data_IF_251849685962
#
_entry.id   IF_251849685962
#
_cell.length_a   1.000
_cell.length_b   1.000
_cell.length_c   1.000
_cell.angle_alpha   90.00
_cell.angle_beta   90.00
_cell.angle_gamma   90.00
#
_symmetry.space_group_name_H-M   'P 1'
#
loop_
_entity.id
_entity.type
_entity.pdbx_description
1 polymer ?
#
# COMPACT_ATOMS: atom_id res chain seq x y z
N UNK A 1 -18.96 5.41 11.51
CA UNK A 1 -19.33 4.77 10.48
C UNK A 1 -18.68 3.78 9.89
N UNK A 2 -18.55 2.45 9.93
CA UNK A 2 -18.06 2.05 9.67
C UNK A 2 -17.87 1.61 8.38
N UNK A 3 -16.15 1.43 7.66
CA UNK A 3 -16.01 1.51 6.21
C UNK A 3 -16.34 0.43 5.38
N UNK A 4 -16.83 -1.41 6.32
CA UNK A 4 -17.02 -2.01 5.71
C UNK A 4 -18.74 -2.25 5.86
N UNK A 5 -19.22 -1.50 6.89
CA UNK A 5 -20.73 -1.42 6.86
C UNK A 5 -20.86 -0.59 5.19
N UNK A 6 -20.32 0.73 5.46
CA UNK A 6 -20.66 1.37 3.89
C UNK A 6 -20.38 0.48 2.67
N UNK A 7 -19.38 -0.54 2.70
CA UNK A 7 -19.21 -0.94 1.19
C UNK A 7 -20.09 -2.14 0.87
N UNK A 8 -20.72 -2.91 2.22
CA UNK A 8 -21.68 -3.89 2.19
C UNK A 8 -22.68 -2.98 1.73
N UNK A 9 -23.53 -1.53 2.20
CA UNK A 9 -24.31 -1.51 1.19
C UNK A 9 -24.43 -0.68 0.15
N UNK A 10 -23.05 -0.38 -0.24
CA UNK A 10 -22.95 0.34 -1.69
C UNK A 10 -23.11 -0.46 -3.18
N UNK A 11 -22.99 -1.68 -2.57
CA UNK A 11 -22.72 -2.75 -3.59
C UNK A 11 -21.67 -2.63 -4.53
N UNK A 12 -20.66 -1.52 -4.25
CA UNK A 12 -19.19 -1.21 -5.19
C UNK A 12 -18.21 -1.54 -4.52
N UNK A 13 -17.49 -2.50 -4.63
CA UNK A 13 -16.11 -2.48 -4.23
C UNK A 13 -15.28 -1.64 -4.57
N UNK A 14 -14.23 -0.90 -3.70
CA UNK A 14 -13.40 -0.52 -4.12
C UNK A 14 -12.09 -1.29 -4.80
N UNK A 15 -11.70 -1.35 -6.05
CA UNK A 15 -10.80 -2.38 -6.68
C UNK A 15 -9.69 -1.84 -7.19
N UNK A 16 -9.55 -0.30 -7.48
CA UNK A 16 -8.67 0.44 -7.54
C UNK A 16 -8.68 1.84 -6.62
N UNK A 17 -7.39 1.63 -6.33
CA UNK A 17 -6.41 3.24 -5.46
C UNK A 17 -5.11 3.71 -6.44
N UNK A 18 -5.49 5.05 -6.68
CA UNK A 18 -4.50 5.60 -6.69
C UNK A 18 -4.08 6.76 -6.34
N UNK A 19 -3.32 7.03 -5.45
CA UNK A 19 -2.75 8.31 -4.63
C UNK A 19 -1.69 9.20 -4.94
N UNK A 20 -1.13 9.79 -5.10
CA UNK A 20 -1.06 11.52 -6.14
C UNK A 20 -0.33 12.46 -5.26
N UNK A 21 0.77 12.64 -5.10
CA UNK A 21 0.97 13.76 -4.14
C UNK A 21 1.24 13.87 -3.05
N UNK A 22 1.43 12.36 -2.47
CA UNK A 22 1.00 12.29 -0.93
C UNK A 22 3.16 12.29 -0.29
N UNK A 23 3.15 13.02 0.29
CA UNK A 23 4.62 13.26 1.26
C UNK A 23 4.20 13.41 2.88
N UNK A 24 4.95 12.52 3.42
CA UNK A 24 5.36 12.49 5.40
C UNK A 24 6.09 14.07 5.59
N UNK A 25 4.67 15.01 5.86
CA UNK A 25 5.30 16.24 5.88
C UNK A 25 6.26 16.58 7.19
N UNK A 26 6.45 15.01 8.32
CA UNK A 26 7.03 15.59 9.76
C UNK A 26 8.30 14.32 9.63
N UNK A 27 9.48 14.79 9.37
CA UNK A 27 10.49 14.33 10.25
C UNK A 27 10.69 13.29 10.76
N UNK A 28 9.35 13.27 12.29
CA UNK A 28 9.95 12.67 12.79
C UNK A 28 8.24 11.53 13.19
N UNK A 29 8.17 11.31 12.46
CA UNK A 29 6.96 10.35 12.39
C UNK A 29 6.82 9.43 11.18
N UNK A 30 8.55 8.91 10.79
CA UNK A 30 8.63 7.74 10.18
C UNK A 30 7.50 6.36 10.58
N UNK A 31 7.21 6.25 9.20
CA UNK A 31 5.94 5.37 9.51
C UNK A 31 4.62 5.40 9.03
N UNK A 32 4.79 7.21 9.35
CA UNK A 32 3.28 7.21 9.80
C UNK A 32 1.98 7.18 8.48
N UNK A 33 2.74 7.22 7.48
CA UNK A 33 2.11 7.18 6.09
C UNK A 33 1.93 5.91 5.57
N UNK A 34 3.21 4.74 6.23
CA UNK A 34 2.92 3.57 5.42
C UNK A 34 1.75 2.52 6.60
N UNK A 35 1.69 2.76 7.40
CA UNK A 35 0.54 2.45 8.69
C UNK A 35 -0.57 2.68 7.99
N UNK A 36 -0.86 3.84 7.30
CA UNK A 36 -1.99 4.89 6.99
C UNK A 36 -2.16 3.94 5.63
N UNK A 37 -1.63 3.59 5.08
CA UNK A 37 -1.63 3.11 3.42
C UNK A 37 -2.14 1.38 3.88
N UNK A 38 -1.34 0.90 4.72
CA UNK A 38 -1.48 -0.36 5.20
C UNK A 38 -2.96 -0.46 5.66
N UNK A 39 -3.21 -0.16 6.87
CA UNK A 39 -4.24 0.25 7.43
C UNK A 39 -5.77 0.33 6.32
N UNK A 40 -5.65 0.92 5.22
CA UNK A 40 -6.23 1.36 4.25
C UNK A 40 -6.57 0.34 3.18
N UNK A 41 -5.56 -0.59 2.89
CA UNK A 41 -5.03 -1.69 2.19
C UNK A 41 -6.43 -2.65 2.43
N UNK A 42 -5.76 -2.98 4.25
CA UNK A 42 -6.80 -4.01 4.97
C UNK A 42 -8.30 -3.75 4.93
N UNK A 43 -8.79 -2.14 5.06
CA UNK A 43 -9.91 -2.49 4.59
C UNK A 43 -10.86 -2.45 3.36
N UNK A 44 -10.22 -2.42 2.93
CA UNK A 44 -10.19 -2.86 1.25
C UNK A 44 -9.83 -3.86 0.42
N UNK A 45 -10.39 -5.03 0.64
CA UNK A 45 -9.46 -6.55 0.49
C UNK A 45 -9.77 -6.73 -0.85
N UNK A 46 -10.35 -5.74 -1.77
CA UNK A 46 -11.20 -5.54 -3.29
C UNK A 46 -9.84 -5.54 -3.94
N UNK A 47 -9.04 -4.52 -3.46
CA UNK A 47 -7.89 -3.46 -4.31
C UNK A 47 -7.32 -4.81 -4.93
N UNK A 48 -7.02 -4.14 -6.16
CA UNK A 48 -6.27 -5.26 -6.93
C UNK A 48 -5.41 -4.68 -8.08
N UNK A 49 -5.57 -2.76 -7.82
CA UNK A 49 -4.22 -2.09 -8.56
C UNK A 49 -4.39 -1.15 -7.54
N UNK A 50 -3.79 -1.12 -6.87
CA UNK A 50 -2.25 0.21 -6.17
C UNK A 50 -1.44 0.90 -7.20
N UNK A 51 -1.92 1.96 -6.70
CA UNK A 51 -0.68 3.47 -8.00
C UNK A 51 -0.54 4.04 -6.72
N UNK A 52 0.94 4.55 -6.40
CA UNK A 52 1.71 5.69 -5.88
C UNK A 52 2.49 6.56 -6.80
N UNK A 53 1.81 7.96 -6.79
CA UNK A 53 2.71 8.96 -7.67
C UNK A 53 3.05 10.32 -7.19
N UNK A 54 4.26 10.70 -7.16
CA UNK A 54 4.55 11.91 -7.14
C UNK A 54 4.58 12.11 -5.25
N UNK A 55 4.96 10.72 -4.68
CA UNK A 55 5.14 10.34 -3.33
C UNK A 55 6.40 10.69 -2.68
N UNK A 56 6.43 10.81 -1.26
CA UNK A 56 7.78 10.96 -0.66
C UNK A 56 6.98 10.07 0.74
N UNK A 57 8.32 9.25 0.94
CA UNK A 57 8.39 8.52 2.08
C UNK A 57 8.59 7.12 2.20
N UNK A 58 9.24 6.56 2.72
CA UNK A 58 9.55 5.17 3.11
C UNK A 58 9.31 4.37 2.21
N UNK A 59 9.78 3.53 1.53
CA UNK A 59 8.81 2.83 0.29
C UNK A 59 8.65 1.18 1.22
N UNK A 60 10.21 0.91 1.82
CA UNK A 60 10.83 -0.61 1.94
C UNK A 60 9.74 -0.98 3.05
N UNK A 61 9.21 0.13 4.08
CA UNK A 61 8.09 -0.60 4.79
C UNK A 61 7.02 -0.96 4.68
N UNK A 62 6.69 -0.01 3.42
CA UNK A 62 5.46 -0.62 2.72
C UNK A 62 5.76 -1.91 1.65
N UNK A 63 6.50 -1.93 1.16
CA UNK A 63 7.14 -3.16 0.64
C UNK A 63 6.89 -4.22 1.21
N UNK A 64 7.66 -4.06 2.69
CA UNK A 64 8.01 -5.42 3.31
C UNK A 64 6.36 -5.95 3.75
N UNK A 65 5.42 -5.17 4.23
CA UNK A 65 4.17 -5.18 4.51
C UNK A 65 3.41 -5.74 3.53
N UNK A 66 3.48 -5.55 2.46
CA UNK A 66 2.82 -6.22 1.50
C UNK A 66 3.75 -7.65 0.80
N UNK A 67 4.94 -7.82 1.31
CA UNK A 67 5.91 -9.16 0.98
C UNK A 67 5.76 -10.43 2.36
N UNK A 68 5.19 -9.82 3.56
CA UNK A 68 5.62 -10.34 4.74
C UNK A 68 3.77 -11.69 4.76
N UNK A 69 4.55 -13.19 4.41
CA UNK A 69 3.48 -14.02 4.58
C UNK A 69 3.87 -15.11 5.72
N UNK A 70 4.16 -14.42 7.10
CA UNK A 70 3.79 -15.54 8.13
C UNK A 70 3.61 -15.03 9.45
N UNK A 71 3.15 -15.56 10.42
CA UNK A 71 2.28 -15.01 11.21
C UNK A 71 1.66 -14.02 11.72
N UNK A 72 1.83 -13.10 10.68
CA UNK A 72 0.90 -11.58 11.14
C UNK A 72 -0.11 -11.64 11.09
N UNK A 73 -1.71 -11.18 11.42
CA UNK A 73 -3.24 -10.69 11.80
C UNK A 73 -3.64 -10.32 10.50
N UNK A 74 -2.29 -8.96 9.47
CA UNK A 74 -3.30 -8.37 9.25
C UNK A 74 -3.39 -8.91 7.26
N UNK A 75 -4.18 -9.37 6.54
CA UNK A 75 -4.41 -10.18 5.49
C UNK A 75 -4.24 -8.63 4.79
N UNK A 76 -3.35 -8.52 3.97
CA UNK A 76 -3.70 -7.43 2.91
C UNK A 76 -4.10 -8.11 1.62
N UNK A 77 -4.84 -7.15 0.69
CA UNK A 77 -5.39 -7.59 -0.35
C UNK A 77 -3.81 -7.89 -1.38
N UNK A 78 -3.98 -9.12 -2.02
CA UNK A 78 -3.42 -9.29 -3.21
C UNK A 78 -3.40 -8.45 -4.15
N UNK A 79 -2.68 -7.59 -4.30
CA UNK A 79 -2.22 -6.30 -5.94
C UNK A 79 -1.27 -7.15 -6.74
N UNK A 80 -2.76 -7.57 -8.13
CA UNK A 80 -1.99 -8.17 -9.71
C UNK A 80 -1.04 -7.02 -9.74
N UNK A 81 -1.40 -5.26 -9.50
CA UNK A 81 -1.01 -4.48 -10.61
C UNK A 81 -0.32 -3.30 -9.18
N UNK A 82 1.03 -3.45 -9.05
CA UNK A 82 1.51 -2.85 -8.01
C UNK A 82 2.11 -1.23 -8.84
N UNK A 83 2.10 -0.02 -8.89
CA UNK A 83 3.03 0.83 -9.59
C UNK A 83 3.30 2.01 -8.38
N UNK A 84 4.68 2.33 -8.09
CA UNK A 84 5.63 2.81 -7.56
C UNK A 84 6.49 3.77 -7.13
N UNK A 85 5.94 5.50 -7.90
CA UNK A 85 6.71 5.95 -8.65
C UNK A 85 6.72 7.14 -7.35
N UNK A 86 7.81 7.22 -6.23
CA UNK A 86 8.38 8.16 -5.64
C UNK A 86 9.38 9.27 -5.93
N UNK A 87 9.24 10.43 -5.64
CA UNK A 87 10.23 11.91 -6.27
C UNK A 87 11.73 11.17 -5.29
N UNK A 88 12.37 10.85 -6.50
CA UNK A 88 13.65 10.71 -6.54
C UNK A 88 14.55 11.21 -5.18
N UNK A 89 14.88 10.39 -4.40
CA UNK A 89 16.00 10.26 -3.35
C UNK A 89 16.09 8.96 -2.84
N UNK A 90 15.15 8.21 -2.95
CA UNK A 90 15.29 6.58 -2.76
C UNK A 90 16.15 6.21 -3.21
N UNK A 91 17.49 5.39 -2.66
CA UNK A 91 17.85 4.26 -3.30
C UNK A 91 17.24 3.56 -4.18
N UNK A 92 17.54 2.59 -4.94
CA UNK A 92 16.94 1.68 -5.83
C UNK A 92 16.29 0.82 -5.18
N UNK A 93 15.07 0.23 -5.37
CA UNK A 93 14.77 -0.74 -4.56
C UNK A 93 14.89 -1.99 -5.14
N UNK A 94 15.53 -2.77 -3.93
CA UNK A 94 17.00 -4.30 -4.84
C UNK A 94 15.94 -5.27 -5.55
N UNK A 95 16.43 -5.15 -7.13
CA UNK A 95 15.75 -6.18 -7.83
C UNK A 95 15.15 -7.28 -7.53
N UNK A 96 15.75 -8.02 -6.51
CA UNK A 96 14.63 -9.56 -6.21
C UNK A 96 13.63 -9.14 -5.04
N UNK A 97 13.46 -8.03 -4.90
CA UNK A 97 11.98 -7.83 -4.03
C UNK A 97 10.78 -7.67 -5.29
N UNK A 98 10.75 -7.19 -6.46
CA UNK A 98 9.91 -7.15 -7.53
C UNK A 98 9.44 -8.68 -7.59
N UNK A 99 9.93 -9.43 -8.02
CA UNK A 99 9.42 -11.26 -8.63
C UNK A 99 8.53 -11.77 -7.39
N UNK A 100 9.33 -11.56 -5.94
CA UNK A 100 8.68 -11.47 -4.77
C UNK A 100 7.41 -11.00 -4.02
N UNK A 101 6.65 -9.89 -4.50
CA UNK A 101 5.72 -9.45 -4.72
C UNK A 101 4.60 -10.19 -5.42
N UNK A 102 5.03 -9.83 -6.89
CA UNK A 102 4.40 -10.71 -7.95
C UNK A 102 3.96 -12.07 -7.82
N UNK A 103 4.95 -13.06 -6.98
CA UNK A 103 4.82 -14.13 -7.13
C UNK A 103 3.90 -14.60 -5.97
N UNK A 104 3.23 -13.67 -5.03
CA UNK A 104 2.32 -14.31 -4.21
C UNK A 104 1.04 -14.27 -4.29
#
# INVERSE_FOLDING_TARGET
>A
MDVITFQNRSGTALSSLTLHGFSSAVENEEGSLTRTIITLLSLFPAISSFRMKKCSFEIDELVRALTLVKGQPVLLPKLPYLELHCSQDMEETPPEMIPMILSR
#
